data_IF_932243360701
#
_entry.id   IF_932243360701
#
_cell.length_a   1.000
_cell.length_b   1.000
_cell.length_c   1.000
_cell.angle_alpha   90.00
_cell.angle_beta   90.00
_cell.angle_gamma   90.00
#
_symmetry.space_group_name_H-M   'P 1'
#
loop_
_entity.id
_entity.type
_entity.pdbx_description
1 polymer ?
#
# COMPACT_ATOMS: atom_id res chain seq x y z
N UNK A 1 -29.06 4.52 7.93
CA UNK A 1 -28.58 5.20 9.79
C UNK A 1 -28.91 3.90 10.60
N UNK A 2 -30.26 3.52 10.50
CA UNK A 2 -30.76 2.43 11.82
C UNK A 2 -29.78 1.32 11.34
N UNK A 3 -29.76 0.93 10.78
CA UNK A 3 -28.58 -0.30 10.16
C UNK A 3 -26.94 0.34 10.98
N UNK A 4 -26.52 1.28 10.94
CA UNK A 4 -25.28 1.58 11.96
C UNK A 4 -25.50 1.08 13.39
N UNK A 5 -26.75 2.64 13.84
CA UNK A 5 -27.03 1.92 15.14
C UNK A 5 -27.77 0.51 15.34
N UNK A 6 -28.13 -0.33 14.86
CA UNK A 6 -28.30 -1.81 14.55
C UNK A 6 -26.76 -2.77 14.68
N UNK A 7 -25.76 -2.40 14.37
CA UNK A 7 -24.39 -2.61 14.14
C UNK A 7 -23.94 -2.54 15.16
N UNK A 8 -23.90 -1.06 15.70
CA UNK A 8 -22.92 -0.53 16.89
C UNK A 8 -23.93 -1.39 17.95
N UNK A 9 -25.10 -1.30 18.25
CA UNK A 9 -25.72 -2.06 19.39
C UNK A 9 -25.33 -3.42 19.48
N UNK A 10 -25.41 -4.49 18.21
CA UNK A 10 -24.88 -5.58 18.58
C UNK A 10 -23.89 -6.05 18.46
N UNK A 11 -22.95 -4.82 18.61
CA UNK A 11 -21.04 -5.30 19.54
C UNK A 11 -20.91 -4.72 20.65
N UNK A 12 -22.39 -4.02 21.25
CA UNK A 12 -21.88 -3.01 22.05
C UNK A 12 -21.49 -1.79 22.40
N UNK A 13 -21.21 -1.25 21.27
CA UNK A 13 -20.45 -0.59 21.30
C UNK A 13 -21.14 1.03 21.32
N UNK A 14 -20.63 1.71 22.66
CA UNK A 14 -21.20 3.14 22.77
C UNK A 14 -21.29 4.27 21.53
N UNK A 15 -20.01 3.69 21.30
CA UNK A 15 -19.83 5.36 20.48
C UNK A 15 -18.35 4.58 19.86
N UNK A 16 -18.48 5.23 18.14
CA UNK A 16 -17.65 4.79 16.96
C UNK A 16 -16.95 5.96 16.29
N UNK A 17 -15.91 5.85 15.97
CA UNK A 17 -15.45 6.37 14.92
C UNK A 17 -15.97 5.96 13.58
N UNK A 18 -16.67 6.73 12.64
CA UNK A 18 -16.72 6.54 11.81
C UNK A 18 -16.02 7.31 10.40
N UNK A 19 -15.76 5.95 9.40
CA UNK A 19 -14.96 6.18 7.88
C UNK A 19 -15.98 5.97 7.07
N UNK A 20 -16.23 7.38 6.42
CA UNK A 20 -17.26 7.24 5.24
C UNK A 20 -16.08 7.69 3.69
N UNK A 21 -16.07 6.68 3.00
CA UNK A 21 -15.87 7.06 1.79
C UNK A 21 -16.84 7.29 0.86
N UNK A 22 -16.06 7.80 -0.02
CA UNK A 22 -16.97 8.98 -1.27
C UNK A 22 -19.05 9.15 -0.79
N UNK A 23 -19.60 8.67 -1.15
CA UNK A 23 -21.42 8.88 -0.92
C UNK A 23 -21.34 8.40 1.06
N UNK A 24 -21.00 7.24 1.17
CA UNK A 24 -20.66 7.03 2.83
C UNK A 24 -20.34 8.16 3.63
N UNK A 25 -19.68 9.58 3.30
CA UNK A 25 -19.33 10.39 4.10
C UNK A 25 -20.58 11.56 4.01
N UNK A 26 -21.33 11.43 3.44
CA UNK A 26 -22.31 12.27 3.48
C UNK A 26 -23.62 11.49 4.10
N UNK A 27 -23.85 9.91 4.77
CA UNK A 27 -24.34 9.26 5.48
C UNK A 27 -23.74 9.48 6.71
N UNK A 28 -22.44 9.15 6.64
CA UNK A 28 -21.75 9.50 8.05
C UNK A 28 -22.01 11.39 8.49
N UNK A 29 -21.88 12.18 7.88
CA UNK A 29 -22.11 13.28 8.29
C UNK A 29 -23.90 13.71 9.00
N UNK A 30 -24.62 13.00 7.60
CA UNK A 30 -25.98 13.12 8.57
C UNK A 30 -26.04 11.92 10.08
N UNK A 31 -25.15 11.02 9.94
CA UNK A 31 -25.22 10.26 11.47
C UNK A 31 -24.33 11.04 12.52
N UNK A 32 -23.59 11.57 13.06
CA UNK A 32 -22.71 12.62 13.43
C UNK A 32 -23.59 13.64 13.73
N UNK A 33 -24.36 14.36 12.88
CA UNK A 33 -25.28 15.87 13.20
C UNK A 33 -26.53 14.94 13.83
N UNK A 34 -26.96 13.83 13.83
CA UNK A 34 -27.91 12.87 14.31
C UNK A 34 -27.98 12.86 15.52
N UNK A 35 -26.96 11.71 15.73
CA UNK A 35 -26.24 11.13 16.99
C UNK A 35 -24.62 11.18 17.22
N UNK A 36 -24.74 13.05 17.97
CA UNK A 36 -22.86 13.18 17.86
C UNK A 36 -22.61 12.40 18.99
N UNK A 37 -23.73 12.26 20.47
CA UNK A 37 -22.98 11.36 21.43
C UNK A 37 -22.99 9.85 20.94
N UNK A 38 -23.55 8.97 19.84
CA UNK A 38 -22.81 7.76 19.34
C UNK A 38 -21.38 7.83 18.59
N UNK A 39 -20.67 9.33 18.14
CA UNK A 39 -20.06 9.28 17.03
C UNK A 39 -18.65 10.31 17.86
N UNK A 40 -17.73 9.06 18.39
CA UNK A 40 -16.54 9.56 18.95
C UNK A 40 -15.49 10.72 18.10
N UNK A 41 -15.46 10.28 16.53
CA UNK A 41 -15.11 10.88 15.62
C UNK A 41 -15.50 10.25 14.14
N UNK A 42 -15.22 11.66 12.78
CA UNK A 42 -15.76 11.20 11.31
C UNK A 42 -14.18 11.43 10.81
N UNK A 43 -14.10 10.31 10.12
CA UNK A 43 -13.01 10.67 8.95
C UNK A 43 -13.72 10.67 7.34
N UNK A 44 -13.30 11.18 6.77
CA UNK A 44 -13.74 11.18 5.78
C UNK A 44 -12.94 11.48 4.29
N UNK A 45 -13.10 10.84 3.24
CA UNK A 45 -12.42 10.09 2.43
C UNK A 45 -13.03 9.96 1.28
N UNK A 46 -12.35 11.15 -0.14
CA UNK A 46 -13.29 10.88 -1.36
C UNK A 46 -14.50 11.69 -1.55
N UNK A 47 -14.96 12.39 -0.50
CA UNK A 47 -16.13 12.57 0.26
C UNK A 47 -16.67 14.15 -0.40
N UNK A 48 -18.15 13.98 -0.35
CA UNK A 48 -18.69 15.30 -0.74
C UNK A 48 -19.48 15.74 0.59
N UNK A 49 -20.25 16.92 0.44
CA UNK A 49 -21.61 17.23 1.19
C UNK A 49 -22.94 17.00 0.15
N UNK A 50 -22.76 17.51 -1.23
CA UNK A 50 -23.44 17.60 -2.10
C UNK A 50 -22.73 16.65 -3.44
N UNK A 51 -23.01 15.98 -4.02
CA UNK A 51 -22.82 15.54 -5.10
C UNK A 51 -22.71 16.42 -6.04
N UNK A 52 -21.81 17.52 -6.82
CA UNK A 52 -22.22 18.70 -7.38
C UNK A 52 -22.77 18.37 -8.28
N UNK A 53 -24.40 19.13 -8.79
CA UNK A 53 -24.07 20.17 -10.08
C UNK A 53 -23.02 19.63 -11.25
N UNK A 54 -22.40 18.01 -10.99
CA UNK A 54 -21.42 18.07 -11.93
C UNK A 54 -21.91 17.67 -13.31
N UNK A 55 -22.87 16.94 -13.14
CA UNK A 55 -23.42 16.25 -14.35
C UNK A 55 -24.47 17.16 -14.83
N UNK A 56 -24.54 17.72 -16.12
CA UNK A 56 -26.21 17.98 -16.65
C UNK A 56 -26.49 16.59 -17.17
N UNK A 57 -28.18 16.80 -16.96
CA UNK A 57 -29.14 15.64 -17.65
C UNK A 57 -28.01 14.75 -18.45
N UNK A 58 -28.00 15.31 -19.45
CA UNK A 58 -27.35 14.68 -20.40
C UNK A 58 -26.12 14.11 -20.43
N UNK A 59 -25.48 14.20 -19.31
CA UNK A 59 -23.99 13.99 -18.99
C UNK A 59 -24.11 12.34 -17.95
N UNK A 60 -25.37 12.80 -16.89
CA UNK A 60 -25.94 11.85 -16.07
C UNK A 60 -26.79 10.53 -16.64
N UNK A 61 -27.19 11.17 -17.76
CA UNK A 61 -27.80 9.77 -18.30
C UNK A 61 -26.38 9.43 -19.24
N UNK A 62 -25.64 9.60 -19.73
CA UNK A 62 -24.60 8.97 -20.50
C UNK A 62 -23.50 8.10 -19.60
N UNK A 63 -24.00 8.61 -18.04
CA UNK A 63 -23.44 7.72 -16.94
C UNK A 63 -24.15 6.53 -16.71
N UNK A 64 -25.36 6.60 -16.78
CA UNK A 64 -26.13 5.53 -16.86
C UNK A 64 -25.89 4.77 -17.83
N UNK A 65 -26.19 4.80 -19.27
CA UNK A 65 -25.77 3.79 -20.06
C UNK A 65 -24.30 3.55 -20.10
N UNK A 66 -23.60 4.32 -19.65
CA UNK A 66 -22.22 3.13 -19.47
C UNK A 66 -22.23 2.77 -18.26
N UNK A 67 -23.15 2.61 -17.05
CA UNK A 67 -23.22 1.78 -16.11
C UNK A 67 -24.07 0.15 -16.53
N UNK A 68 -25.04 0.46 -17.50
CA UNK A 68 -25.76 -0.64 -17.99
C UNK A 68 -24.66 -1.26 -19.15
N UNK A 69 -24.07 -0.77 -19.73
CA UNK A 69 -22.97 -1.42 -20.64
C UNK A 69 -21.82 -2.11 -20.23
N UNK A 70 -21.31 -1.69 -18.88
CA UNK A 70 -19.83 -1.86 -18.42
C UNK A 70 -20.15 -2.72 -17.23
N UNK A 71 -21.23 -2.38 -16.48
CA UNK A 71 -21.39 -2.79 -15.09
C UNK A 71 -21.21 -4.64 -15.47
N UNK A 72 -20.36 -5.53 -14.48
CA UNK A 72 -20.01 -6.72 -14.45
C UNK A 72 -18.72 -7.35 -15.71
N UNK A 73 -17.97 -5.92 -16.30
CA UNK A 73 -17.10 -6.44 -16.72
C UNK A 73 -15.67 -6.26 -16.47
N UNK A 74 -15.70 -5.47 -15.05
CA UNK A 74 -14.80 -4.64 -14.54
C UNK A 74 -14.38 -3.46 -15.12
N UNK A 75 -15.23 -3.00 -16.27
CA UNK A 75 -14.70 -1.63 -17.07
C UNK A 75 -15.35 -0.43 -16.64
N UNK A 76 -16.36 -0.64 -15.99
CA UNK A 76 -17.26 0.53 -15.15
C UNK A 76 -15.95 0.88 -14.27
N UNK A 77 -16.32 0.01 -13.05
CA UNK A 77 -15.08 0.65 -11.46
C UNK A 77 -13.60 1.28 -12.03
N UNK A 78 -13.06 0.41 -13.17
CA UNK A 78 -12.17 0.50 -13.39
C UNK A 78 -11.70 2.33 -14.29
N UNK A 79 -12.37 2.27 -15.27
CA UNK A 79 -12.52 3.38 -15.74
C UNK A 79 -13.01 4.57 -15.29
N UNK A 80 -13.81 4.67 -13.82
CA UNK A 80 -14.27 5.37 -13.46
C UNK A 80 -14.09 6.09 -12.30
N UNK A 81 -13.22 4.83 -11.10
CA UNK A 81 -12.80 5.02 -10.01
C UNK A 81 -10.94 4.88 -10.06
N UNK A 82 -10.64 4.26 -10.91
CA UNK A 82 -9.25 3.62 -10.85
C UNK A 82 -8.50 3.43 -12.01
N UNK A 83 -8.39 4.84 -12.61
CA UNK A 83 -8.01 4.91 -14.28
C UNK A 83 -6.54 4.70 -14.36
N UNK A 84 -5.92 4.80 -12.68
CA UNK A 84 -4.43 5.02 -12.96
C UNK A 84 -3.74 3.45 -12.99
N UNK A 85 -4.55 2.37 -11.98
CA UNK A 85 -4.34 1.26 -11.93
C UNK A 85 -4.89 0.07 -12.99
N UNK A 86 -5.13 0.27 -13.99
CA UNK A 86 -5.87 0.02 -15.24
C UNK A 86 -4.91 -1.15 -15.86
N UNK A 87 -4.17 -0.65 -15.76
CA UNK A 87 -2.45 -1.65 -16.90
C UNK A 87 -2.27 -3.17 -16.32
N UNK A 88 -3.42 -3.56 -15.29
CA UNK A 88 -3.11 -4.89 -14.51
C UNK A 88 -4.45 -5.84 -14.76
N UNK A 89 -4.31 -6.37 -15.57
CA UNK A 89 -5.15 -7.20 -16.26
C UNK A 89 -6.00 -8.34 -15.00
N UNK A 90 -5.12 -8.64 -13.76
CA UNK A 90 -5.78 -9.37 -13.00
C UNK A 90 -6.56 -8.43 -11.63
N UNK A 91 -6.33 -7.29 -11.98
CA UNK A 91 -7.13 -6.15 -11.51
C UNK A 91 -8.59 -6.05 -12.22
N UNK A 92 -8.89 -6.07 -13.24
CA UNK A 92 -9.96 -5.47 -14.24
C UNK A 92 -10.68 -6.84 -13.69
N UNK A 93 -10.17 -8.36 -14.00
CA UNK A 93 -10.53 -9.23 -13.56
C UNK A 93 -11.37 -9.52 -12.29
N UNK A 94 -10.70 -9.22 -11.33
CA UNK A 94 -11.03 -9.09 -9.91
C UNK A 94 -12.23 -8.35 -9.80
N UNK A 95 -12.26 -7.18 -10.57
CA UNK A 95 -13.53 -5.78 -10.35
C UNK A 95 -14.45 -5.86 -11.37
N UNK A 96 -14.36 -6.88 -12.84
CA UNK A 96 -15.60 -7.67 -12.91
C UNK A 96 -16.30 -8.59 -11.86
N UNK A 97 -15.61 -9.61 -11.38
CA UNK A 97 -16.18 -10.11 -10.55
C UNK A 97 -16.76 -9.28 -9.10
N UNK A 98 -16.17 -8.44 -8.61
CA UNK A 98 -17.30 -7.80 -7.84
C UNK A 98 -17.83 -7.32 -7.85
N UNK A 99 -18.09 -6.46 -9.12
CA UNK A 99 -19.46 -5.96 -9.65
C UNK A 99 -20.10 -6.85 -10.06
N UNK A 100 -20.38 -7.96 -10.44
CA UNK A 100 -21.39 -9.20 -10.61
C UNK A 100 -22.35 -9.60 -8.94
N UNK A 101 -20.96 -9.41 -7.90
CA UNK A 101 -21.60 -9.93 -6.96
C UNK A 101 -21.73 -8.86 -6.13
N UNK A 102 -21.89 -7.61 -6.03
CA UNK A 102 -22.10 -6.79 -5.31
C UNK A 102 -23.31 -6.15 -5.29
N UNK A 103 -23.44 -5.90 -6.68
CA UNK A 103 -24.94 -5.88 -7.10
C UNK A 103 -25.70 -5.77 -8.74
N UNK A 104 -26.68 -5.80 -8.80
CA UNK A 104 -26.97 -5.71 -10.71
C UNK A 104 -26.80 -4.64 -10.64
N UNK A 105 -27.00 -4.41 -12.45
CA UNK A 105 -26.64 -3.26 -12.90
C UNK A 105 -27.82 -1.67 -12.35
N UNK A 106 -28.91 -2.70 -12.82
CA UNK A 106 -30.54 -1.75 -12.35
C UNK A 106 -30.31 -1.20 -10.70
N UNK A 107 -29.65 -2.02 -10.00
CA UNK A 107 -29.54 -1.34 -8.34
C UNK A 107 -28.65 -0.28 -8.23
N UNK A 108 -27.64 -0.42 -9.30
CA UNK A 108 -26.19 0.36 -8.96
C UNK A 108 -26.64 1.92 -9.75
N UNK A 109 -27.83 1.86 -10.68
CA UNK A 109 -28.54 2.43 -11.96
C UNK A 109 -29.22 3.76 -10.51
N UNK A 110 -29.68 2.70 -9.68
CA UNK A 110 -31.43 3.26 -8.61
C UNK A 110 -30.13 4.13 -7.40
N UNK A 111 -29.02 3.75 -7.24
CA UNK A 111 -28.27 4.15 -6.16
C UNK A 111 -27.60 5.54 -6.92
N UNK A 112 -27.16 5.58 -7.97
CA UNK A 112 -26.48 6.65 -8.65
C UNK A 112 -27.75 7.97 -8.77
N UNK A 113 -29.07 7.44 -9.01
CA UNK A 113 -30.04 8.16 -8.96
C UNK A 113 -30.01 8.99 -7.75
N UNK A 114 -30.65 7.93 -6.67
CA UNK A 114 -30.55 8.41 -5.57
C UNK A 114 -29.60 9.01 -5.03
N UNK A 115 -27.97 9.06 -4.87
CA UNK A 115 -26.67 9.78 -4.70
C UNK A 115 -27.34 11.17 -5.15
N UNK A 116 -27.78 11.27 -6.55
CA UNK A 116 -27.86 12.56 -7.11
C UNK A 116 -28.35 13.73 -6.56
N UNK A 117 -29.37 13.32 -5.33
CA UNK A 117 -30.34 13.72 -4.51
C UNK A 117 -29.80 14.20 -3.04
N UNK A 118 -28.61 13.59 -2.81
CA UNK A 118 -28.29 13.73 -1.22
C UNK A 118 -27.33 15.45 -1.55
N UNK A 119 -27.74 16.49 -0.60
CA UNK A 119 -27.67 17.50 -0.31
C UNK A 119 -27.27 17.74 1.42
N UNK A 120 -26.07 17.31 1.99
CA UNK A 120 -25.91 17.20 3.13
C UNK A 120 -25.66 18.85 4.01
N UNK A 121 -25.36 19.56 2.88
CA UNK A 121 -24.54 21.48 3.14
C UNK A 121 -25.19 21.84 4.43
N UNK A 122 -26.12 21.80 5.16
CA UNK A 122 -27.11 22.66 5.53
C UNK A 122 -26.56 22.24 6.93
N UNK A 123 -25.84 20.56 7.25
CA UNK A 123 -25.59 19.74 8.63
C UNK A 123 -24.03 20.55 8.78
N UNK A 124 -23.24 20.36 7.97
CA UNK A 124 -21.54 20.82 8.19
C UNK A 124 -21.27 21.90 9.31
N UNK A 125 -22.35 22.97 8.90
CA UNK A 125 -21.82 23.83 10.31
C UNK A 125 -22.44 23.29 11.64
N UNK A 126 -22.81 22.43 11.90
CA UNK A 126 -23.51 22.25 13.44
C UNK A 126 -22.98 20.74 13.43
N UNK A 127 -21.98 19.93 12.83
CA UNK A 127 -20.62 19.08 13.07
C UNK A 127 -20.16 19.35 14.69
N UNK A 128 -19.81 18.68 15.41
CA UNK A 128 -19.34 19.17 16.76
C UNK A 128 -18.24 18.10 17.00
N UNK A 129 -18.29 16.91 16.39
CA UNK A 129 -17.04 15.61 16.52
C UNK A 129 -16.53 15.87 15.94
N UNK A 130 -14.89 15.47 16.41
CA UNK A 130 -13.43 15.98 15.61
C UNK A 130 -13.59 15.06 14.39
N UNK A 131 -13.20 16.06 12.94
CA UNK A 131 -13.13 15.40 12.20
C UNK A 131 -12.00 15.46 11.05
N UNK A 132 -11.56 14.84 10.39
CA UNK A 132 -10.90 14.22 9.58
C UNK A 132 -11.14 14.49 8.13
N UNK A 133 -10.84 15.11 7.61
CA UNK A 133 -11.40 15.30 5.53
C UNK A 133 -9.81 14.79 5.18
N UNK A 134 -9.75 13.49 4.27
CA UNK A 134 -8.96 13.19 3.18
C UNK A 134 -9.01 13.09 1.95
N UNK A 135 -8.72 14.15 0.94
CA UNK A 135 -8.95 13.91 -0.48
C UNK A 135 -7.83 13.67 -1.74
N UNK A 136 -8.09 13.21 -2.66
CA UNK A 136 -6.84 13.01 -3.42
C UNK A 136 -6.94 14.41 -4.60
N UNK A 137 -5.47 15.22 -5.07
CA UNK A 137 -5.32 16.58 -5.31
C UNK A 137 -6.12 15.72 -7.06
N UNK A 138 -5.92 14.99 -7.71
CA UNK A 138 -6.06 14.81 -9.29
C UNK A 138 -7.64 13.34 -9.45
N UNK A 139 -8.71 13.31 -7.55
CA UNK A 139 -9.55 12.25 -7.73
C UNK A 139 -10.53 12.06 -9.35
N UNK A 140 -10.27 11.06 -9.96
CA UNK A 140 -11.32 11.00 -11.36
C UNK A 140 -13.02 11.06 -11.16
N UNK A 141 -13.45 10.73 -9.68
CA UNK A 141 -14.54 10.66 -9.81
C UNK A 141 -15.22 11.69 -8.86
N UNK A 142 -14.48 11.88 -8.06
CA UNK A 142 -15.10 13.48 -6.77
C UNK A 142 -14.13 14.27 -6.91
N UNK A 143 -14.41 15.39 -7.11
CA UNK A 143 -13.57 16.74 -7.71
C UNK A 143 -12.79 17.27 -5.93
N UNK A 144 -11.51 17.41 -6.10
CA UNK A 144 -10.60 17.44 -4.68
C UNK A 144 -11.46 18.84 -4.34
N UNK A 145 -12.35 20.05 -4.81
CA UNK A 145 -12.92 21.27 -4.49
C UNK A 145 -13.99 20.78 -3.16
N UNK A 146 -14.75 19.15 -3.66
CA UNK A 146 -15.50 19.34 -2.80
C UNK A 146 -14.99 18.69 -1.49
N UNK A 147 -13.63 18.16 -1.63
CA UNK A 147 -13.39 17.48 0.39
C UNK A 147 -12.58 19.13 0.60
N UNK A 148 -12.54 20.17 -0.34
CA UNK A 148 -11.71 21.76 0.45
C UNK A 148 -13.22 22.04 1.02
N UNK A 149 -14.47 21.84 0.87
CA UNK A 149 -15.04 22.26 0.61
C UNK A 149 -16.06 22.34 2.09
N UNK A 150 -15.99 20.73 2.09
CA UNK A 150 -15.95 19.98 3.38
C UNK A 150 -15.27 21.06 4.83
N UNK A 151 -14.05 21.05 4.53
CA UNK A 151 -13.12 20.56 5.64
C UNK A 151 -13.21 22.35 6.01
N UNK A 152 -13.89 23.42 4.69
CA UNK A 152 -13.95 24.69 5.02
C UNK A 152 -15.30 24.77 5.58
N UNK A 153 -16.41 23.98 5.82
CA UNK A 153 -17.42 24.37 6.69
C UNK A 153 -17.86 23.36 7.96
N UNK A 154 -17.27 22.84 7.77
CA UNK A 154 -16.97 21.51 8.99
C UNK A 154 -16.19 22.27 10.47
N UNK A 155 -16.57 22.84 11.34
CA UNK A 155 -16.10 23.54 12.56
C UNK A 155 -15.06 22.45 12.87
N UNK A 156 -13.42 23.49 12.99
CA UNK A 156 -12.39 22.47 13.90
C UNK A 156 -11.97 21.31 12.61
N UNK A 157 -12.33 20.67 11.26
CA UNK A 157 -12.01 20.03 10.55
C UNK A 157 -10.32 20.06 10.23
N UNK A 158 -9.79 19.19 10.54
CA UNK A 158 -8.20 18.62 9.69
C UNK A 158 -8.22 18.47 7.96
N UNK A 159 -7.75 18.84 7.23
CA UNK A 159 -7.45 18.85 5.96
C UNK A 159 -6.50 18.35 5.65
N UNK A 160 -6.60 17.21 5.21
CA UNK A 160 -5.03 16.41 4.42
C UNK A 160 -5.04 15.94 2.87
N UNK A 161 -4.53 16.80 1.85
CA UNK A 161 -4.58 16.03 0.39
C UNK A 161 -3.30 15.23 0.48
N UNK A 162 -4.35 13.88 -0.56
CA UNK A 162 -3.36 13.24 -1.13
C UNK A 162 -2.74 13.23 -2.74
N UNK A 163 -1.90 12.80 -3.44
CA UNK A 163 -1.45 12.59 -4.56
C UNK A 163 -2.16 11.86 -5.03
N UNK A 164 -2.37 11.73 -6.61
CA UNK A 164 -2.58 11.14 -7.28
C UNK A 164 -4.13 10.86 -8.06
N UNK A 165 -4.28 10.22 -9.19
CA UNK A 165 -5.86 10.20 -9.73
C UNK A 165 -6.59 9.08 -9.27
N UNK A 166 -6.64 7.60 -8.68
CA UNK A 166 -7.73 7.26 -8.56
C UNK A 166 -8.29 7.43 -7.17
N UNK A 167 -9.75 7.06 -7.03
CA UNK A 167 -10.60 7.64 -6.42
C UNK A 167 -10.79 6.12 -5.18
N UNK A 168 -10.55 5.48 -6.18
CA UNK A 168 -10.12 3.80 -5.11
C UNK A 168 -8.74 3.16 -4.82
N UNK A 169 -7.83 3.66 -4.17
CA UNK A 169 -6.92 3.54 -4.04
C UNK A 169 -6.29 1.71 -3.83
N UNK A 170 -7.32 0.85 -3.89
CA UNK A 170 -6.89 -0.46 -3.69
C UNK A 170 -5.46 -0.99 -4.05
N UNK A 171 -5.21 -0.96 -4.76
CA UNK A 171 -3.81 -1.23 -5.81
C UNK A 171 -2.94 -0.67 -5.12
N UNK A 172 -2.71 0.67 -4.86
CA UNK A 172 -1.74 1.98 -4.52
C UNK A 172 -1.56 1.90 -2.99
N UNK A 173 -0.53 0.63 -2.31
CA UNK A 173 -0.68 0.17 -1.07
C UNK A 173 0.23 1.52 -0.65
N UNK A 174 1.47 2.36 -1.05
CA UNK A 174 1.61 3.52 -0.43
C UNK A 174 0.72 4.75 -0.01
N UNK A 175 -0.59 4.30 -1.09
CA UNK A 175 -1.44 5.31 -0.45
C UNK A 175 -2.82 4.74 0.42
N UNK A 176 -2.60 3.52 0.43
CA UNK A 176 -3.73 2.91 1.36
C UNK A 176 -3.07 3.04 2.54
N UNK A 177 -1.61 2.66 2.91
CA UNK A 177 -1.16 2.92 4.50
C UNK A 177 -0.75 4.34 4.53
N UNK A 178 -0.45 5.19 3.84
CA UNK A 178 -1.11 6.72 4.23
C UNK A 178 -2.48 6.90 4.73
N UNK A 179 -3.26 6.67 4.02
CA UNK A 179 -4.58 6.74 4.29
C UNK A 179 -4.88 6.24 6.05
N UNK A 180 -4.20 4.84 6.48
CA UNK A 180 -4.69 4.36 7.70
C UNK A 180 -3.70 5.48 8.55
N UNK A 181 -2.41 5.72 8.57
CA UNK A 181 -1.58 6.22 9.41
C UNK A 181 -2.53 7.72 9.67
N UNK A 182 -2.99 8.45 8.80
CA UNK A 182 -3.20 9.76 9.03
C UNK A 182 -4.68 9.73 9.62
N UNK A 183 -5.24 8.47 9.52
CA UNK A 183 -6.76 7.99 10.21
C UNK A 183 -6.27 7.61 11.72
N UNK A 184 -5.31 6.79 11.93
CA UNK A 184 -4.44 6.17 13.21
C UNK A 184 -4.20 7.64 13.92
N UNK A 185 -3.39 8.48 13.38
CA UNK A 185 -2.57 9.67 14.09
C UNK A 185 -3.84 10.10 14.65
N UNK A 186 -5.20 10.20 13.74
CA UNK A 186 -5.83 11.35 14.26
C UNK A 186 -7.06 11.02 15.06
N UNK A 187 -6.92 9.22 15.16
CA UNK A 187 -8.01 8.88 16.41
C UNK A 187 -6.86 8.35 17.69
N UNK A 188 -5.56 8.29 17.25
CA UNK A 188 -5.13 7.77 18.18
C UNK A 188 -3.82 9.21 19.16
N UNK A 189 -4.05 9.88 18.45
CA UNK A 189 -2.73 11.19 18.61
C UNK A 189 -1.86 10.54 18.71
N UNK A 190 -1.57 9.46 17.83
CA UNK A 190 0.21 9.16 17.54
C UNK A 190 0.25 8.35 16.38
N UNK A 191 1.29 8.27 15.65
CA UNK A 191 1.55 7.12 14.28
C UNK A 191 2.30 6.13 15.21
N UNK A 192 1.37 4.81 15.13
CA UNK A 192 2.11 3.40 14.89
C UNK A 192 3.31 3.57 14.31
N UNK A 193 4.04 3.12 14.88
CA UNK A 193 5.80 2.94 14.36
C UNK A 193 5.00 1.87 13.44
N UNK A 194 5.80 1.22 11.80
CA UNK A 194 5.31 0.62 10.95
C UNK A 194 5.40 -0.66 11.56
N UNK A 195 4.93 -1.46 11.79
CA UNK A 195 4.86 -3.21 12.36
C UNK A 195 5.77 -3.45 11.44
N UNK A 196 6.94 -3.17 11.96
CA UNK A 196 8.24 -4.39 11.89
C UNK A 196 7.97 -5.21 11.18
N UNK A 197 7.73 -5.80 9.17
CA UNK A 197 7.29 -7.09 9.64
C UNK A 197 8.50 -8.35 9.90
N UNK A 198 8.67 -9.01 10.96
CA UNK A 198 9.61 -9.43 11.65
C UNK A 198 9.04 -11.09 10.89
N UNK A 199 9.83 -11.59 10.59
CA UNK A 199 10.01 -12.60 9.66
C UNK A 199 11.36 -13.87 9.82
N UNK A 200 11.13 -14.83 10.49
CA UNK A 200 12.21 -15.91 10.47
C UNK A 200 12.53 -16.06 8.96
N UNK A 201 13.89 -15.55 8.70
CA UNK A 201 14.87 -15.61 7.11
C UNK A 201 16.17 -16.27 8.02
N UNK A 202 16.27 -16.87 6.51
CA UNK A 202 18.08 -17.00 6.73
C UNK A 202 19.22 -15.81 6.00
N UNK A 203 19.78 -15.45 6.87
CA UNK A 203 20.71 -14.14 6.04
C UNK A 203 22.26 -15.05 5.73
N UNK A 204 22.43 -14.78 4.30
CA UNK A 204 23.86 -15.12 3.61
C UNK A 204 24.36 -13.66 3.50
N UNK A 205 25.81 -13.41 3.97
CA UNK A 205 26.52 -12.63 2.98
C UNK A 205 27.43 -13.30 2.65
N UNK A 206 28.69 -13.14 1.58
CA UNK A 206 29.75 -13.44 0.98
C UNK A 206 30.41 -12.06 0.94
N UNK A 207 31.66 -12.50 0.85
CA UNK A 207 32.76 -11.57 0.19
C UNK A 207 34.27 -12.07 -0.08
N UNK A 208 34.86 -11.22 -1.17
CA UNK A 208 35.83 -11.63 -1.55
C UNK A 208 36.99 -12.07 -0.80
N UNK A 209 37.82 -13.14 -0.34
CA UNK A 209 38.92 -13.21 0.31
C UNK A 209 40.40 -12.37 -0.52
N UNK A 210 40.47 -11.29 0.73
CA UNK A 210 41.94 -10.35 -0.08
C UNK A 210 41.70 -9.23 -0.63
N UNK A 211 40.11 -9.25 -0.74
CA UNK A 211 39.52 -7.86 -2.02
C UNK A 211 40.51 -6.70 -2.31
N UNK A 212 41.08 -6.34 -1.45
CA UNK A 212 41.55 -5.13 -1.67
C UNK A 212 43.34 -5.27 -1.99
N UNK A 213 43.64 -6.57 -1.45
CA UNK A 213 45.15 -6.77 -1.72
C UNK A 213 45.13 -6.95 -3.36
N UNK A 214 44.22 -7.80 -3.99
CA UNK A 214 44.24 -8.44 -5.22
C UNK A 214 43.92 -7.31 -6.08
N UNK A 215 42.81 -6.17 -5.79
CA UNK A 215 42.59 -5.24 -5.94
C UNK A 215 43.92 -4.13 -6.57
N UNK A 216 44.82 -4.21 -5.59
CA UNK A 216 45.67 -3.71 -5.97
C UNK A 216 47.15 -4.16 -6.54
N UNK A 217 46.78 -5.66 -6.72
CA UNK A 217 47.56 -6.48 -8.02
C UNK A 217 47.26 -6.66 -9.05
N UNK A 218 45.99 -6.81 -9.51
CA UNK A 218 45.20 -6.50 -10.78
C UNK A 218 44.93 -4.72 -11.30
N UNK A 219 44.87 -4.09 -10.41
CA UNK A 219 44.43 -2.87 -10.81
C UNK A 219 42.90 -2.38 -11.53
N UNK A 220 42.72 -1.45 -11.18
CA UNK A 220 41.60 -0.56 -11.31
C UNK A 220 40.26 -1.68 -12.76
N UNK A 221 41.00 -1.36 -13.80
CA UNK A 221 40.86 -2.34 -15.12
C UNK A 221 40.26 -3.74 -14.98
N UNK A 222 41.09 -4.18 -14.92
CA UNK A 222 40.98 -5.76 -14.08
C UNK A 222 40.31 -6.13 -13.26
N UNK A 223 40.30 -5.48 -11.95
CA UNK A 223 39.72 -6.06 -10.90
C UNK A 223 38.06 -5.12 -11.06
N UNK A 224 37.70 -4.72 -11.70
CA UNK A 224 36.60 -4.24 -12.22
C UNK A 224 35.57 -5.06 -12.85
N UNK A 225 36.37 -5.76 -13.64
CA UNK A 225 35.89 -6.72 -14.96
C UNK A 225 36.04 -8.37 -14.48
N UNK A 226 36.31 -8.28 -13.41
CA UNK A 226 36.53 -9.49 -12.35
C UNK A 226 35.55 -9.30 -11.60
N UNK A 227 35.08 -8.18 -10.91
CA UNK A 227 33.96 -8.32 -10.06
C UNK A 227 32.45 -8.43 -10.70
N UNK A 228 32.52 -8.00 -12.00
CA UNK A 228 31.72 -7.63 -12.80
C UNK A 228 31.27 -9.76 -12.97
N UNK A 229 32.10 -10.43 -13.60
CA UNK A 229 31.91 -11.34 -13.44
C UNK A 229 31.87 -12.60 -12.23
N UNK A 230 32.25 -12.15 -11.71
CA UNK A 230 32.02 -12.49 -9.74
C UNK A 230 30.59 -12.50 -9.54
N UNK A 231 30.22 -10.87 -9.61
CA UNK A 231 28.53 -10.73 -9.39
C UNK A 231 27.59 -11.67 -10.21
N UNK A 232 27.76 -11.65 -11.47
CA UNK A 232 27.10 -12.25 -12.30
C UNK A 232 26.74 -13.79 -11.96
N UNK A 233 27.62 -14.33 -11.23
CA UNK A 233 28.01 -15.41 -11.29
C UNK A 233 27.37 -16.03 -9.98
N UNK A 234 27.67 -15.07 -8.79
CA UNK A 234 26.76 -15.16 -7.56
C UNK A 234 25.16 -14.69 -7.80
N UNK A 235 24.93 -13.64 -8.55
CA UNK A 235 23.12 -13.75 -8.84
C UNK A 235 22.68 -15.08 -9.40
N UNK A 236 23.19 -15.47 -10.05
CA UNK A 236 23.61 -16.40 -10.59
C UNK A 236 22.79 -17.74 -9.80
N UNK A 237 23.57 -18.28 -8.48
CA UNK A 237 23.70 -18.99 -8.01
C UNK A 237 22.12 -18.58 -7.07
N UNK A 238 21.68 -17.22 -6.39
CA UNK A 238 21.18 -16.54 -5.85
C UNK A 238 19.99 -16.92 -6.87
N UNK A 239 19.71 -16.68 -7.66
CA UNK A 239 18.16 -17.18 -8.37
C UNK A 239 18.26 -18.65 -8.48
N UNK A 240 19.42 -19.51 -8.92
CA UNK A 240 18.95 -20.79 -9.06
C UNK A 240 18.65 -21.72 -7.48
N UNK A 241 18.80 -21.08 -6.54
CA UNK A 241 18.65 -21.48 -4.70
C UNK A 241 17.18 -20.85 -4.48
N UNK A 242 16.86 -19.37 -5.28
CA UNK A 242 15.54 -18.68 -4.64
C UNK A 242 16.30 -18.05 -3.68
N UNK A 243 17.00 -17.38 -3.44
CA UNK A 243 18.11 -16.51 -2.59
C UNK A 243 17.26 -15.13 -3.42
N UNK A 244 16.48 -13.83 -2.08
CA UNK A 244 16.55 -12.49 -2.85
C UNK A 244 17.64 -11.49 -2.36
N UNK A 245 18.37 -11.37 -3.50
CA UNK A 245 19.36 -10.05 -3.23
C UNK A 245 19.09 -8.88 -2.12
N UNK A 246 19.94 -8.66 -1.07
CA UNK A 246 19.20 -7.45 -0.40
C UNK A 246 20.12 -6.66 -0.96
N UNK A 247 21.10 -6.62 -0.81
CA UNK A 247 22.58 -5.75 -1.07
C UNK A 247 23.45 -6.16 -1.54
N UNK A 248 24.09 -5.48 -2.36
CA UNK A 248 25.59 -5.56 -2.86
C UNK A 248 26.34 -4.71 -2.04
N UNK A 249 27.43 -5.17 -1.63
CA UNK A 249 28.27 -4.86 -0.71
C UNK A 249 29.74 -3.75 -1.22
N UNK A 250 30.02 -3.98 -2.75
CA UNK A 250 30.92 -3.93 -3.75
C UNK A 250 31.79 -5.07 -3.77
N UNK A 251 32.14 -5.60 -2.84
CA UNK A 251 33.21 -7.43 -3.17
C UNK A 251 32.09 -8.19 -2.53
N UNK A 252 30.97 -8.18 -2.08
CA UNK A 252 30.18 -9.46 -1.93
C UNK A 252 28.50 -8.85 -1.61
N UNK A 253 27.92 -9.98 -1.19
CA UNK A 253 26.47 -9.57 -1.17
C UNK A 253 25.69 -10.14 0.23
N UNK A 254 24.36 -9.43 0.33
CA UNK A 254 23.60 -9.62 1.30
C UNK A 254 22.41 -10.09 0.78
N UNK A 255 22.31 -11.64 1.13
CA UNK A 255 21.25 -12.18 0.65
C UNK A 255 20.09 -12.64 1.87
N UNK A 256 19.27 -12.90 1.51
CA UNK A 256 17.92 -13.45 2.60
C UNK A 256 17.10 -14.78 1.79
N UNK A 257 17.01 -15.63 2.39
CA UNK A 257 16.17 -17.11 1.65
C UNK A 257 15.16 -17.25 3.04
N UNK A 258 14.12 -18.34 2.10
CA UNK A 258 12.92 -18.34 3.36
C UNK A 258 13.37 -20.06 4.13
N UNK A 259 14.85 -19.88 4.05
CA UNK A 259 14.94 -21.50 4.49
C UNK A 259 16.39 -21.80 4.78
N UNK A 260 17.39 -22.67 5.91
CA UNK A 260 18.72 -22.36 5.97
C UNK A 260 19.41 -23.73 4.97
N UNK A 261 18.35 -24.67 4.52
CA UNK A 261 18.68 -25.77 3.49
C UNK A 261 19.22 -24.82 2.36
N UNK A 262 18.67 -24.18 1.73
CA UNK A 262 18.21 -23.27 0.54
C UNK A 262 20.16 -22.44 0.43
N UNK A 263 19.88 -21.77 1.73
CA UNK A 263 21.37 -21.10 1.99
C UNK A 263 22.22 -21.67 1.73
N UNK A 264 22.42 -22.95 3.08
CA UNK A 264 23.93 -23.68 2.63
C UNK A 264 23.60 -24.22 1.74
N UNK A 265 23.22 -24.78 0.73
CA UNK A 265 23.75 -24.96 -0.81
C UNK A 265 23.66 -23.64 -1.52
N UNK A 266 23.69 -22.64 -1.87
CA UNK A 266 24.06 -21.72 -1.98
C UNK A 266 25.09 -21.26 -1.70
N UNK A 267 25.38 -20.95 -0.49
CA UNK A 267 26.37 -21.11 -0.44
C UNK A 267 27.81 -21.71 -0.90
N UNK A 268 27.22 -22.96 -0.51
CA UNK A 268 28.38 -24.03 -1.05
C UNK A 268 28.40 -23.98 -2.54
N UNK A 269 27.21 -24.17 -3.23
CA UNK A 269 27.65 -23.38 -4.56
C UNK A 269 28.57 -22.60 -5.27
N UNK A 270 28.80 -21.38 -4.45
CA UNK A 270 28.99 -20.12 -4.88
C UNK A 270 30.54 -20.41 -4.41
N UNK A 271 31.00 -20.72 -3.55
CA UNK A 271 32.27 -21.00 -3.05
C UNK A 271 32.68 -22.73 -4.06
N UNK A 272 32.24 -22.94 -5.13
CA UNK A 272 32.76 -23.54 -5.87
C UNK A 272 33.00 -23.09 -7.68
N UNK A 273 32.01 -22.35 -7.92
CA UNK A 273 31.61 -21.63 -8.85
C UNK A 273 32.57 -20.46 -8.97
N UNK A 274 32.90 -20.01 -7.99
CA UNK A 274 34.00 -18.09 -7.94
C UNK A 274 34.97 -18.67 -8.32
N UNK A 275 35.93 -19.93 -7.53
CA UNK A 275 37.30 -20.06 -7.40
C UNK A 275 38.10 -20.23 -8.65
N UNK A 276 37.28 -20.63 -10.37
CA UNK A 276 37.57 -20.77 -11.35
C UNK A 276 38.33 -19.46 -12.08
N UNK A 277 37.58 -18.42 -11.30
CA UNK A 277 37.78 -16.88 -11.83
C UNK A 277 39.18 -16.51 -11.13
N UNK A 278 39.89 -17.25 -10.30
CA UNK A 278 41.23 -17.14 -9.96
C UNK A 278 40.97 -16.07 -8.46
N UNK A 279 39.51 -16.12 -8.01
CA UNK A 279 39.63 -15.48 -6.39
C UNK A 279 39.09 -16.20 -5.74
N UNK A 280 38.83 -16.27 -4.24
CA UNK A 280 38.35 -17.41 -3.14
C UNK A 280 37.14 -16.34 -2.46
N UNK A 281 36.10 -16.93 -2.56
CA UNK A 281 34.92 -16.31 -1.93
C UNK A 281 34.64 -17.27 -0.38
N UNK A 282 34.13 -16.29 1.20
CA UNK A 282 33.78 -16.43 2.18
C UNK A 282 32.29 -16.41 2.20
N UNK A 283 31.69 -17.60 3.20
CA UNK A 283 30.23 -17.01 3.26
C UNK A 283 29.72 -17.47 4.75
N UNK A 284 29.02 -16.53 5.39
CA UNK A 284 28.32 -16.42 6.40
C UNK A 284 26.87 -16.63 6.91
N UNK A 285 26.64 -17.18 7.39
CA UNK A 285 25.17 -17.40 6.99
C UNK A 285 24.42 -18.12 8.84
N UNK A 286 23.01 -16.95 9.21
CA UNK A 286 22.77 -17.28 10.21
C UNK A 286 20.87 -17.62 10.28
N UNK A 287 20.39 -18.00 10.66
CA UNK A 287 18.77 -18.13 10.87
C UNK A 287 18.25 -17.40 12.10
N UNK A 288 17.58 -16.55 11.90
CA UNK A 288 16.58 -15.94 13.13
C UNK A 288 15.45 -14.93 12.60
N UNK A 289 15.22 -14.04 13.33
CA UNK A 289 14.09 -13.11 13.12
C UNK A 289 14.85 -12.32 12.69
N UNK A 290 14.13 -11.39 11.49
CA UNK A 290 14.71 -10.66 10.57
C UNK A 290 13.44 -9.17 10.83
N UNK A 291 14.15 -7.84 10.94
CA UNK A 291 12.95 -6.88 10.32
C UNK A 291 13.42 -6.61 8.80
N UNK A 292 11.95 -6.50 8.14
CA UNK A 292 12.02 -6.31 6.86
C UNK A 292 11.65 -4.81 6.33
N UNK A 293 12.71 -4.29 5.94
CA UNK A 293 12.66 -3.06 5.49
C UNK A 293 11.95 -2.51 4.04
N UNK A 294 11.54 -1.98 3.16
CA UNK A 294 11.47 -1.96 1.89
C UNK A 294 12.41 -2.64 0.98
N UNK A 295 13.30 -2.22 0.89
CA UNK A 295 14.61 -2.59 0.26
C UNK A 295 15.75 -2.65 0.87
N UNK A 296 15.42 -2.97 2.52
CA UNK A 296 16.55 -3.67 3.37
C UNK A 296 16.18 -4.71 4.27
N UNK A 297 17.03 -5.39 4.70
CA UNK A 297 16.88 -6.08 5.91
C UNK A 297 17.46 -5.53 7.28
N UNK A 298 16.61 -5.76 8.63
CA UNK A 298 17.67 -5.32 9.56
C UNK A 298 17.22 -6.32 10.80
N UNK A 299 18.06 -6.39 11.71
CA UNK A 299 17.59 -7.40 13.19
C UNK A 299 19.17 -7.47 13.84
N UNK A 300 19.41 -8.43 14.75
CA UNK A 300 20.45 -8.97 15.59
C UNK A 300 20.59 -10.61 14.69
N UNK A 301 19.91 -10.98 13.43
CA UNK A 301 20.14 -12.22 12.69
C UNK A 301 21.20 -11.73 12.10
N UNK A 302 20.83 -10.43 11.42
CA UNK A 302 21.92 -10.02 10.32
C UNK A 302 23.39 -9.59 10.42
N UNK A 303 23.40 -9.10 12.14
CA UNK A 303 24.66 -9.29 12.70
C UNK A 303 25.71 -10.28 12.48
N UNK A 304 24.89 -11.36 13.07
CA UNK A 304 25.26 -12.62 13.95
C UNK A 304 25.74 -13.29 12.31
N UNK A 305 25.09 -13.21 11.23
CA UNK A 305 25.46 -13.55 9.79
C UNK A 305 26.58 -12.99 9.17
N UNK A 306 26.75 -11.84 9.75
CA UNK A 306 28.22 -10.70 9.03
C UNK A 306 29.36 -11.48 9.76
N UNK A 307 28.74 -11.57 11.28
CA UNK A 307 30.60 -11.86 12.23
C UNK A 307 30.67 -13.44 11.86
N UNK A 308 29.27 -14.35 10.76
CA UNK A 308 29.92 -15.58 11.14
C UNK A 308 30.91 -15.58 9.89
N UNK A 309 30.38 -14.27 8.28
CA UNK A 309 31.49 -14.19 7.85
C UNK A 309 32.08 -13.72 7.58
N UNK A 310 32.73 -12.72 8.76
CA UNK A 310 33.91 -12.20 8.88
C UNK A 310 34.60 -13.80 9.71
N UNK A 311 34.60 -14.41 9.94
CA UNK A 311 35.45 -15.57 10.96
C UNK A 311 35.61 -17.19 9.74
N UNK A 312 34.95 -16.92 8.84
CA UNK A 312 34.98 -18.10 7.97
C UNK A 312 36.44 -18.20 6.74
#
# INVERSE_FOLDING_TARGET
>A
MDDVRAVMDAVGSERAALFGASEGGAMSLLFAATYPQRTRALVLYGSYARPSHLLSDEEFNKEIERIDRLWGTGGYLTSRYMPGSVSEEGARQFLARYERQAASPSAVMAIRRMNREIDARHILPVIRVPTLVMHRIGDSAISVELGRYLAANIPGARYVELPGTDHAPFYERDITDRIVDETEEFLTGSRSEPDVDRVLATVMFTDIVDSTKRAAELGDRQWRALLDRHDDTVRQQLARFRGHEVKHLGDGFMATFDGPARAVRCAASICKTVPPLGIAVRSGLHTGEVELKRDDVAGIAVHNAARVAAEA
#
